data_IF_862267705778
#
_entry.id   IF_862267705778
#
_cell.length_a   1.000
_cell.length_b   1.000
_cell.length_c   1.000
_cell.angle_alpha   90.00
_cell.angle_beta   90.00
_cell.angle_gamma   90.00
#
_symmetry.space_group_name_H-M   'P 1'
#
loop_
_entity.id
_entity.type
_entity.pdbx_description
1 polymer ?
#
# COMPACT_ATOMS: atom_id res chain seq x y z
N UNK A 1 -18.97 19.75 -28.65
CA UNK A 1 -19.39 18.62 -28.09
C UNK A 1 -18.56 18.36 -26.39
N UNK A 2 -18.98 19.00 -25.52
CA UNK A 2 -18.47 18.66 -24.55
C UNK A 2 -18.61 17.06 -23.61
N UNK A 3 -18.15 16.08 -23.42
CA UNK A 3 -18.37 14.59 -22.98
C UNK A 3 -17.40 14.55 -22.03
N UNK A 4 -17.67 15.50 -20.84
CA UNK A 4 -17.38 14.49 -19.24
C UNK A 4 -16.23 14.56 -18.90
N UNK A 5 -15.52 15.44 -18.38
CA UNK A 5 -14.18 15.22 -17.32
C UNK A 5 -13.92 13.68 -16.91
N UNK A 6 -12.41 13.31 -17.34
CA UNK A 6 -11.97 12.21 -16.87
C UNK A 6 -11.50 13.28 -15.58
N UNK A 7 -12.38 13.46 -14.19
CA UNK A 7 -12.08 13.93 -12.52
C UNK A 7 -11.93 12.97 -12.19
N UNK A 8 -11.30 12.03 -11.48
CA UNK A 8 -11.09 11.34 -10.78
C UNK A 8 -9.32 10.99 -10.48
N UNK A 9 -9.07 11.79 -9.49
CA UNK A 9 -7.74 11.57 -9.47
C UNK A 9 -7.05 10.39 -8.60
N UNK A 10 -7.00 9.67 -10.10
CA UNK A 10 -6.75 7.87 -9.34
C UNK A 10 -5.73 7.96 -8.65
N UNK A 11 -5.48 8.28 -7.37
CA UNK A 11 -3.88 8.87 -6.81
C UNK A 11 -3.33 6.93 -6.82
N UNK A 12 -2.36 6.37 -7.51
CA UNK A 12 -1.55 4.98 -6.53
C UNK A 12 -1.69 4.50 -5.34
N UNK A 13 -2.16 3.10 -4.91
CA UNK A 13 -1.92 2.72 -3.71
C UNK A 13 -1.17 2.95 -3.11
N UNK A 14 0.48 3.16 -3.42
CA UNK A 14 1.69 3.82 -2.94
C UNK A 14 1.60 4.59 -2.29
N UNK A 15 0.65 5.78 -2.80
CA UNK A 15 0.78 7.14 -2.74
C UNK A 15 -0.44 7.29 -1.71
N UNK A 16 -1.20 6.64 -1.58
CA UNK A 16 -2.00 6.68 -0.08
C UNK A 16 -1.23 5.68 1.22
N UNK A 17 -0.87 4.76 0.88
CA UNK A 17 0.30 4.29 1.89
C UNK A 17 0.61 5.03 2.58
N UNK A 18 1.81 5.90 1.68
CA UNK A 18 2.77 7.51 2.40
C UNK A 18 1.79 7.94 3.18
N UNK A 19 0.39 8.49 2.33
CA UNK A 19 -0.38 9.37 3.25
C UNK A 19 -0.43 8.88 4.52
N UNK A 20 -1.21 7.56 4.35
CA UNK A 20 -1.59 6.89 6.07
C UNK A 20 -0.25 7.09 6.66
N UNK A 21 0.93 6.69 6.24
CA UNK A 21 2.34 6.61 7.07
C UNK A 21 2.33 8.09 7.71
N UNK A 22 1.94 9.03 7.20
CA UNK A 22 2.42 10.45 7.05
C UNK A 22 0.94 10.93 8.16
N UNK A 23 -0.15 10.84 8.16
CA UNK A 23 -1.54 10.64 8.64
C UNK A 23 -1.32 10.37 10.46
N UNK A 24 -0.78 8.59 10.22
CA UNK A 24 -0.77 8.06 11.58
C UNK A 24 0.13 8.68 12.54
N UNK A 25 1.75 9.23 12.00
CA UNK A 25 2.58 10.01 12.65
C UNK A 25 2.05 11.18 12.74
N UNK A 26 1.15 12.15 12.74
CA UNK A 26 0.45 13.48 12.74
C UNK A 26 -0.63 13.13 13.54
N UNK A 27 -1.29 11.81 14.10
CA UNK A 27 -2.27 11.33 15.23
C UNK A 27 -3.76 11.59 14.49
N UNK A 28 -3.51 12.00 13.20
CA UNK A 28 -5.21 11.90 12.24
C UNK A 28 -5.47 11.18 10.94
N UNK A 29 -6.60 10.36 11.80
CA UNK A 29 -7.59 9.66 11.24
C UNK A 29 -8.52 9.96 9.99
N UNK A 30 -8.05 9.66 8.77
CA UNK A 30 -8.94 10.50 7.82
C UNK A 30 -9.92 8.81 7.74
N UNK A 31 -11.03 9.07 6.78
CA UNK A 31 -12.19 7.82 6.44
C UNK A 31 -11.78 6.88 5.47
N UNK A 32 -10.25 7.49 4.78
CA UNK A 32 -9.30 6.66 3.72
C UNK A 32 -8.68 5.69 3.97
N UNK A 33 -7.90 6.08 5.44
CA UNK A 33 -6.91 5.21 6.39
C UNK A 33 -7.84 4.82 7.18
N UNK A 34 -8.77 4.41 7.26
CA UNK A 34 -9.92 3.55 7.75
C UNK A 34 -9.72 2.21 6.89
N UNK A 35 -10.44 2.41 6.07
CA UNK A 35 -10.53 1.97 4.88
C UNK A 35 -8.94 0.72 4.40
N UNK A 36 -7.64 1.72 4.16
CA UNK A 36 -6.80 0.63 4.18
C UNK A 36 -6.35 -0.13 5.24
N UNK A 37 -6.62 0.44 6.17
CA UNK A 37 -6.29 -0.39 7.49
C UNK A 37 -7.48 -1.51 7.48
N UNK A 38 -8.51 -1.72 7.24
CA UNK A 38 -9.28 -2.39 6.99
C UNK A 38 -8.66 -3.65 6.22
N UNK A 39 -8.84 -3.01 4.60
CA UNK A 39 -8.33 -3.74 3.41
C UNK A 39 -6.93 -4.55 3.85
N UNK A 40 -5.81 -3.81 4.43
CA UNK A 40 -4.52 -4.52 5.40
C UNK A 40 -5.00 -5.58 6.12
N UNK A 41 -5.71 -5.80 6.93
CA UNK A 41 -6.39 -6.89 7.73
C UNK A 41 -6.91 -7.93 7.42
N UNK A 42 -7.62 -8.02 5.75
CA UNK A 42 -8.07 -8.75 5.22
C UNK A 42 -6.82 -9.38 4.03
N UNK A 43 -5.85 -8.78 4.09
CA UNK A 43 -4.66 -9.97 3.78
C UNK A 43 -3.93 -10.64 3.95
N UNK A 44 -3.42 -11.95 3.56
CA UNK A 44 -2.59 -12.50 3.98
C UNK A 44 -1.53 -12.04 5.06
N UNK A 45 -1.42 -12.97 5.72
CA UNK A 45 0.15 -12.06 6.91
C UNK A 45 1.25 -11.56 6.26
N UNK A 46 1.73 -12.62 5.48
CA UNK A 46 3.17 -12.28 4.82
C UNK A 46 2.31 -11.12 3.48
N UNK A 47 1.35 -10.84 2.85
CA UNK A 47 1.65 -9.77 2.28
C UNK A 47 1.50 -8.51 3.18
N UNK A 48 0.42 -8.65 4.06
CA UNK A 48 0.40 -7.19 4.99
C UNK A 48 1.46 -7.31 5.92
N UNK A 49 2.00 -8.32 6.06
CA UNK A 49 3.69 -7.94 6.73
C UNK A 49 4.70 -6.96 5.56
N UNK A 50 4.48 -7.75 4.11
CA UNK A 50 5.23 -6.83 3.48
C UNK A 50 4.76 -4.87 3.15
N UNK A 51 3.69 -5.09 3.06
CA UNK A 51 3.21 -3.55 3.14
C UNK A 51 3.97 -2.40 4.37
N UNK A 52 2.92 -3.17 5.44
CA UNK A 52 3.78 -3.28 6.66
C UNK A 52 5.58 -2.74 6.81
N UNK A 53 6.36 -3.36 6.73
CA UNK A 53 7.58 -3.12 6.67
C UNK A 53 8.07 -2.36 5.26
N UNK A 54 7.75 -2.29 4.54
CA UNK A 54 7.84 -1.52 3.28
C UNK A 54 6.93 0.44 3.74
N UNK A 55 6.28 0.42 3.90
CA UNK A 55 5.24 1.33 3.72
C UNK A 55 5.02 2.20 5.39
N UNK A 56 4.32 1.26 6.07
CA UNK A 56 3.71 1.87 7.42
C UNK A 56 4.93 1.76 8.63
N UNK A 57 6.07 1.19 8.43
CA UNK A 57 7.23 1.31 9.69
C UNK A 57 7.60 2.03 9.38
N UNK A 58 8.00 2.88 10.54
CA UNK A 58 8.88 4.56 11.16
C UNK A 58 9.92 4.07 9.66
N UNK A 59 10.27 5.15 9.22
CA UNK A 59 11.01 5.22 7.71
C UNK A 59 10.77 4.23 6.72
N UNK A 60 10.52 5.32 5.59
CA UNK A 60 9.61 3.95 4.50
C UNK A 60 10.94 2.87 4.14
N UNK A 61 11.28 2.02 4.03
CA UNK A 61 12.39 1.08 4.24
C UNK A 61 12.58 0.48 3.11
N UNK A 62 13.70 0.61 2.30
CA UNK A 62 14.27 0.36 1.00
C UNK A 62 14.33 -1.52 1.13
N UNK A 63 14.52 -2.11 -0.17
CA UNK A 63 13.95 -3.16 -0.37
C UNK A 63 14.99 -3.73 0.10
N UNK A 64 15.89 -3.73 0.17
CA UNK A 64 16.64 -4.65 0.46
C UNK A 64 17.22 -4.70 1.75
N UNK A 65 16.48 -3.01 3.01
CA UNK A 65 15.94 -3.80 4.61
C UNK A 65 15.01 -4.59 4.54
N UNK A 66 14.14 -4.35 3.61
CA UNK A 66 12.71 -5.07 3.97
C UNK A 66 12.79 -6.81 3.81
N UNK A 67 13.81 -7.07 2.72
CA UNK A 67 14.36 -8.62 1.80
C UNK A 67 15.16 -8.87 3.08
N UNK A 68 15.95 -8.54 3.68
CA UNK A 68 16.56 -8.99 5.25
C UNK A 68 15.76 -8.82 6.33
N UNK A 69 14.77 -8.33 6.63
CA UNK A 69 14.07 -8.27 7.86
C UNK A 69 13.38 -9.43 7.75
N UNK A 70 12.97 -9.47 6.70
CA UNK A 70 11.60 -10.70 6.38
C UNK A 70 12.52 -12.48 5.79
N UNK A 71 13.82 -11.94 5.72
CA UNK A 71 14.61 -13.36 5.50
C UNK A 71 14.46 -14.34 3.96
N UNK A 72 13.89 -13.21 3.50
CA UNK A 72 13.56 -13.91 1.78
C UNK A 72 14.18 -13.31 1.02
N UNK A 73 14.51 -13.71 -0.20
CA UNK A 73 14.80 -13.11 -1.45
C UNK A 73 14.02 -12.12 -2.41
N UNK A 74 15.61 -11.44 -2.93
CA UNK A 74 14.89 -10.07 -3.54
C UNK A 74 13.76 -10.36 -4.16
N UNK A 75 13.71 -11.59 -5.26
CA UNK A 75 12.61 -11.46 -5.96
C UNK A 75 12.04 -12.07 -5.44
N UNK A 76 12.03 -13.58 -4.25
CA UNK A 76 9.81 -13.14 -3.42
C UNK A 76 9.77 -12.01 -2.96
N UNK A 77 10.32 -11.34 -2.46
CA UNK A 77 10.20 -9.90 -2.35
C UNK A 77 9.13 -9.09 -2.85
N UNK A 78 9.65 -8.89 -4.36
CA UNK A 78 9.11 -8.30 -5.62
C UNK A 78 7.56 -8.70 -5.19
N UNK A 79 7.62 -9.92 -5.81
CA UNK A 79 6.50 -11.13 -6.35
C UNK A 79 5.70 -11.00 -5.02
N UNK A 80 5.50 -11.37 -3.96
CA UNK A 80 4.68 -10.81 -2.74
C UNK A 80 3.96 -9.58 -2.98
N UNK A 81 5.30 -8.46 -2.70
CA UNK A 81 4.94 -7.14 -3.00
C UNK A 81 4.20 -6.65 -3.99
N UNK A 82 4.31 -7.49 -5.43
CA UNK A 82 3.59 -6.69 -6.44
C UNK A 82 1.77 -7.46 -5.47
N UNK A 83 1.99 -8.62 -5.44
CA UNK A 83 0.82 -9.68 -5.17
C UNK A 83 -0.41 -8.85 -4.20
N UNK A 84 0.80 -8.48 -3.01
CA UNK A 84 0.12 -7.68 -1.85
C UNK A 84 -0.50 -6.11 -2.37
N UNK A 85 0.10 -5.30 -3.28
CA UNK A 85 -0.16 -3.70 -4.15
C UNK A 85 -1.84 -4.22 -4.73
N UNK A 86 -1.77 -5.42 -5.28
CA UNK A 86 -2.72 -5.84 -6.51
C UNK A 86 -4.02 -6.32 -5.40
N UNK A 87 -3.89 -7.28 -4.66
CA UNK A 87 -5.00 -7.32 -3.73
C UNK A 87 -5.40 -5.84 -3.24
N UNK A 88 -4.79 -5.15 -2.37
CA UNK A 88 -5.33 -3.70 -1.53
C UNK A 88 -5.86 -3.06 -2.78
N UNK A 89 -5.28 -2.96 -3.74
CA UNK A 89 -5.83 -2.25 -5.20
C UNK A 89 -7.18 -2.76 -5.71
N UNK A 90 -7.36 -4.19 -5.73
CA UNK A 90 -8.65 -4.56 -5.89
C UNK A 90 -9.93 -4.21 -4.72
N UNK A 91 -9.03 -4.72 -3.45
CA UNK A 91 -10.06 -4.55 -2.62
C UNK A 91 -10.77 -3.18 -2.23
N UNK A 92 -9.98 -2.02 -2.23
CA UNK A 92 -10.26 -0.70 -2.70
C UNK A 92 -10.60 -0.38 -3.75
N UNK A 93 -10.81 -0.84 -4.71
CA UNK A 93 -11.52 -0.66 -6.02
C UNK A 93 -10.85 0.80 -6.70
N UNK A 94 -9.27 0.42 -6.39
CA UNK A 94 -8.36 1.86 -7.18
C UNK A 94 -7.79 1.00 -8.66
N UNK A 95 -7.04 1.78 -8.98
CA UNK A 95 -6.40 1.46 -9.90
C UNK A 95 -5.47 0.48 -10.18
N UNK A 96 -4.79 -0.60 -10.83
CA UNK A 96 -3.68 -1.28 -10.20
C UNK A 96 -2.20 -0.28 -10.73
N UNK A 97 -0.97 -0.76 -10.17
CA UNK A 97 -0.01 -0.25 -10.43
C UNK A 97 0.70 -0.67 -11.69
N UNK A 98 0.55 -0.06 -13.03
CA UNK A 98 0.93 0.22 -14.20
C UNK A 98 2.30 -0.34 -14.38
#
# INVERSE_FOLDING_TARGET
MQRTGANSTQRPIVNVLDEIRLMDLVGKTSATAEKVKTALDQLPDKEKRIIYEQFLREGRKNKRTCCKALGMSERAFLTLRKQALDRLTEALKMEPLG
#
